data_IF_676748081568
#
_entry.id   IF_676748081568
#
_cell.length_a   1.000
_cell.length_b   1.000
_cell.length_c   1.000
_cell.angle_alpha   90.00
_cell.angle_beta   90.00
_cell.angle_gamma   90.00
#
_symmetry.space_group_name_H-M   'P 1'
#
loop_
_entity.id
_entity.type
_entity.pdbx_description
1 polymer ?
#
# COMPACT_ATOMS: atom_id res chain seq x y z
N UNK A 1 68.76 19.07 51.76
CA UNK A 1 67.42 17.84 52.05
C UNK A 1 66.27 18.51 51.12
N UNK A 2 66.23 18.41 50.00
CA UNK A 2 64.60 19.08 49.83
C UNK A 2 63.88 17.95 49.24
N UNK A 3 62.88 18.26 49.73
CA UNK A 3 61.61 16.62 49.23
C UNK A 3 61.00 17.42 47.83
N UNK A 4 60.91 17.03 47.29
CA UNK A 4 59.81 16.89 45.71
C UNK A 4 58.75 16.71 45.92
N UNK A 5 57.60 16.82 45.87
CA UNK A 5 56.31 17.10 45.97
C UNK A 5 55.87 16.89 44.08
N UNK A 6 55.64 15.70 44.05
CA UNK A 6 54.59 15.12 42.88
C UNK A 6 53.43 15.13 42.91
N UNK A 7 52.56 16.53 42.46
CA UNK A 7 51.06 16.37 42.56
C UNK A 7 50.63 16.12 41.02
N UNK A 8 50.09 14.47 41.23
CA UNK A 8 48.95 13.83 40.02
C UNK A 8 48.15 14.56 39.82
N UNK A 9 48.33 15.41 38.85
CA UNK A 9 46.65 15.45 38.21
C UNK A 9 45.84 14.70 38.04
N UNK A 10 45.06 14.17 38.38
CA UNK A 10 43.73 12.91 37.38
C UNK A 10 43.09 14.23 36.87
N UNK A 11 42.96 13.66 35.75
CA UNK A 11 42.56 14.17 34.44
C UNK A 11 40.93 13.49 34.59
N UNK A 12 39.45 13.53 34.93
CA UNK A 12 38.31 12.91 34.67
C UNK A 12 37.86 13.20 33.57
N UNK A 13 38.04 12.18 32.64
CA UNK A 13 37.64 12.22 31.27
C UNK A 13 35.92 12.03 31.52
N UNK A 14 35.19 12.85 31.65
CA UNK A 14 33.85 12.50 31.25
C UNK A 14 33.55 12.10 29.88
N UNK A 15 33.35 11.20 30.16
CA UNK A 15 32.45 10.39 28.12
C UNK A 15 31.31 11.10 28.03
N UNK A 16 31.01 11.98 27.25
CA UNK A 16 29.32 12.13 27.14
C UNK A 16 28.79 11.32 26.06
N UNK A 17 28.00 10.59 26.42
CA UNK A 17 27.18 9.70 25.77
C UNK A 17 26.12 10.49 25.12
N UNK A 18 26.40 11.45 23.64
CA UNK A 18 25.15 11.31 23.25
C UNK A 18 25.02 9.91 22.72
N UNK A 19 23.76 9.83 23.49
CA UNK A 19 22.47 9.18 22.87
C UNK A 19 21.57 9.91 21.73
N UNK A 20 22.38 10.15 20.25
CA UNK A 20 21.59 10.05 19.22
C UNK A 20 20.00 9.55 19.20
N UNK A 21 19.28 10.57 19.61
CA UNK A 21 17.66 9.88 19.36
C UNK A 21 17.94 10.03 17.47
N UNK A 22 18.07 8.65 16.88
CA UNK A 22 17.72 8.63 15.44
C UNK A 22 16.08 8.64 15.76
N UNK A 23 15.14 9.89 15.19
CA UNK A 23 14.07 9.52 15.11
C UNK A 23 13.88 8.71 13.74
N UNK A 24 13.32 7.63 13.99
CA UNK A 24 12.77 6.53 12.59
C UNK A 24 11.92 7.64 12.24
N UNK A 25 12.11 8.26 11.54
CA UNK A 25 10.99 8.46 10.43
C UNK A 25 10.30 7.27 9.65
N UNK A 26 8.86 6.86 10.08
CA UNK A 26 8.40 5.79 9.49
C UNK A 26 8.74 5.75 7.59
N UNK A 27 9.72 5.47 7.44
CA UNK A 27 10.01 5.33 6.32
C UNK A 27 9.31 3.90 5.55
N UNK A 28 8.67 4.41 4.31
CA UNK A 28 8.24 3.49 3.35
C UNK A 28 8.86 2.67 3.82
N UNK A 29 8.10 1.25 3.44
CA UNK A 29 9.15 0.05 3.52
C UNK A 29 9.31 -0.57 2.15
N UNK A 30 10.49 -0.65 2.51
CA UNK A 30 11.57 -1.14 1.34
C UNK A 30 12.64 -2.19 1.23
N UNK A 31 11.89 -3.02 0.23
CA UNK A 31 12.59 -4.66 -0.09
C UNK A 31 13.21 -4.98 -1.26
N UNK A 32 14.32 -5.51 -1.30
CA UNK A 32 15.21 -5.92 -2.07
C UNK A 32 14.29 -6.71 -3.06
N UNK A 33 14.16 -6.77 -4.40
CA UNK A 33 13.20 -7.56 -5.48
C UNK A 33 13.97 -8.62 -5.40
N UNK A 34 13.18 -9.50 -5.06
CA UNK A 34 13.57 -10.99 -5.00
C UNK A 34 13.67 -11.69 -6.39
N UNK A 35 14.63 -12.46 -6.33
CA UNK A 35 14.88 -13.06 -7.91
C UNK A 35 13.92 -13.48 -8.78
N UNK A 36 14.13 -13.52 -9.66
CA UNK A 36 12.46 -14.20 -11.02
C UNK A 36 12.58 -15.53 -9.89
N UNK A 37 11.34 -16.05 -10.06
CA UNK A 37 10.55 -17.14 -9.43
C UNK A 37 10.35 -16.93 -8.40
N UNK A 38 10.36 -15.94 -7.71
CA UNK A 38 10.46 -15.54 -5.94
C UNK A 38 9.25 -14.11 -6.48
N UNK A 39 8.16 -14.58 -5.49
CA UNK A 39 7.17 -13.13 -5.68
C UNK A 39 7.22 -12.97 -3.54
N UNK A 40 7.64 -13.38 -2.48
CA UNK A 40 7.32 -12.93 -1.81
C UNK A 40 8.27 -12.04 -1.39
N UNK A 41 7.68 -10.98 -0.41
CA UNK A 41 8.89 -9.94 0.27
C UNK A 41 8.39 -10.02 1.37
N UNK A 42 9.40 -9.70 2.93
CA UNK A 42 8.89 -9.32 4.21
C UNK A 42 8.90 -10.69 4.46
N UNK A 43 8.79 -9.78 6.30
CA UNK A 43 8.56 -10.78 7.12
C UNK A 43 7.37 -10.66 7.97
N UNK A 44 6.46 -11.43 8.46
CA UNK A 44 5.45 -11.37 9.24
C UNK A 44 6.51 -11.30 11.35
N UNK A 45 6.11 -9.73 11.92
CA UNK A 45 6.78 -9.42 13.22
C UNK A 45 6.13 -9.20 14.07
N UNK A 46 5.72 -8.93 15.33
CA UNK A 46 5.46 -8.36 16.61
C UNK A 46 5.96 -7.37 17.26
N UNK A 47 4.67 -6.99 17.64
CA UNK A 47 5.43 -5.07 18.82
C UNK A 47 4.59 -6.08 20.20
N UNK A 48 4.53 -5.12 21.14
CA UNK A 48 4.35 -5.10 22.36
C UNK A 48 3.48 -3.22 22.25
N UNK A 49 2.10 -3.40 22.72
CA UNK A 49 1.32 -2.20 22.59
C UNK A 49 1.89 -1.99 24.15
N UNK A 50 2.25 0.04 24.10
CA UNK A 50 2.13 0.56 25.09
C UNK A 50 0.92 1.10 25.35
N UNK A 51 0.75 1.48 26.70
CA UNK A 51 -0.44 2.05 27.15
C UNK A 51 -1.13 2.75 26.55
N UNK A 52 -1.05 3.57 25.76
CA UNK A 52 -1.31 4.99 25.22
C UNK A 52 -1.94 4.69 23.35
N UNK A 53 -0.91 3.18 22.74
CA UNK A 53 -1.55 3.09 21.36
C UNK A 53 -2.54 2.89 20.91
N UNK A 54 -3.06 3.06 19.78
CA UNK A 54 -4.01 2.46 19.57
C UNK A 54 -3.41 1.19 18.03
N UNK A 55 -4.09 0.53 17.79
CA UNK A 55 -3.47 -0.10 16.39
C UNK A 55 -3.37 0.64 14.90
N UNK A 56 -3.94 1.81 14.92
CA UNK A 56 -3.43 2.50 13.71
C UNK A 56 -2.12 3.51 14.14
N UNK A 57 -1.99 3.65 15.48
CA UNK A 57 -0.75 4.53 15.82
C UNK A 57 0.32 3.51 15.45
N UNK A 58 0.27 2.33 15.77
CA UNK A 58 0.94 0.98 15.78
C UNK A 58 1.35 0.88 14.02
N UNK A 59 0.28 0.93 13.51
CA UNK A 59 0.14 0.37 11.64
C UNK A 59 1.05 1.69 11.03
N UNK A 60 0.60 3.01 11.62
CA UNK A 60 1.56 4.08 11.01
C UNK A 60 2.73 4.07 11.20
N UNK A 61 3.00 3.85 12.74
CA UNK A 61 4.51 3.91 13.13
C UNK A 61 5.20 2.45 12.12
N UNK A 62 4.84 1.50 11.60
CA UNK A 62 5.27 0.13 10.74
C UNK A 62 4.97 0.21 9.60
N UNK A 63 4.45 1.42 9.00
CA UNK A 63 3.90 1.44 7.09
C UNK A 63 2.64 0.44 7.14
N UNK A 64 1.39 0.37 7.86
CA UNK A 64 0.17 -0.43 7.72
C UNK A 64 -0.32 0.43 7.66
N UNK A 65 -1.51 0.44 7.49
CA UNK A 65 -3.19 1.10 7.57
C UNK A 65 -3.97 -0.04 8.57
N UNK A 66 -5.05 1.20 8.41
CA UNK A 66 -6.09 0.41 9.42
C UNK A 66 -6.57 -1.18 9.16
N UNK A 67 -6.58 -1.28 7.75
CA UNK A 67 -7.32 -2.84 7.59
C UNK A 67 -6.13 -3.84 7.93
N UNK A 68 -4.83 -3.18 7.81
CA UNK A 68 -3.94 -4.61 7.43
C UNK A 68 -4.05 -4.91 9.01
N UNK A 69 -3.61 -4.19 9.64
CA UNK A 69 -4.10 -4.06 11.18
C UNK A 69 -4.96 -4.48 12.24
N UNK A 70 -5.93 -4.84 11.72
CA UNK A 70 -7.69 -4.98 12.13
C UNK A 70 -7.56 -6.66 11.95
N UNK A 71 -6.84 -6.75 10.29
CA UNK A 71 -7.22 -8.08 10.02
C UNK A 71 -6.32 -9.31 10.38
N UNK A 72 -5.08 -8.79 10.75
CA UNK A 72 -4.03 -9.41 11.29
C UNK A 72 -4.01 -9.40 12.58
N UNK A 73 -4.86 -8.66 12.98
CA UNK A 73 -5.13 -8.95 15.04
C UNK A 73 -6.67 -9.04 15.00
N UNK A 74 -7.10 -10.55 14.81
CA UNK A 74 -8.57 -10.47 15.18
C UNK A 74 -8.79 -10.23 16.73
N UNK A 75 -9.65 -9.71 17.34
CA UNK A 75 -10.30 -9.88 18.37
C UNK A 75 -9.47 -8.62 19.53
N UNK A 76 -8.22 -8.24 18.91
CA UNK A 76 -7.87 -6.92 19.49
C UNK A 76 -8.74 -5.78 19.18
N UNK A 77 -9.15 -4.95 20.48
CA UNK A 77 -10.15 -3.29 20.10
C UNK A 77 -8.84 -2.75 19.30
N UNK A 78 -9.30 -1.84 17.99
CA UNK A 78 -8.14 -1.24 17.48
C UNK A 78 -7.95 0.12 17.92
N UNK A 79 -9.05 0.84 18.79
CA UNK A 79 -8.45 1.90 19.88
C UNK A 79 -8.20 1.42 20.74
N UNK A 80 -8.47 0.49 21.51
CA UNK A 80 -7.79 0.17 22.81
C UNK A 80 -7.42 -1.17 23.04
N UNK A 81 -6.05 -1.35 22.42
CA UNK A 81 -5.24 -2.85 22.37
C UNK A 81 -4.92 -2.80 23.50
N UNK A 82 -4.47 -2.47 24.83
CA UNK A 82 -4.39 -2.37 26.26
C UNK A 82 -2.62 -2.35 25.82
N UNK A 83 -2.08 -2.09 27.56
CA UNK A 83 -0.60 -2.30 27.51
C UNK A 83 -0.43 -3.57 27.70
N UNK A 84 0.80 -4.16 26.79
CA UNK A 84 1.35 -5.47 27.16
C UNK A 84 0.79 -6.17 26.04
N UNK A 85 -0.05 -6.11 25.41
CA UNK A 85 -1.04 -6.81 24.54
C UNK A 85 -0.08 -6.92 22.89
N UNK A 86 0.43 -8.33 22.52
CA UNK A 86 1.15 -8.59 21.41
C UNK A 86 0.37 -8.41 20.01
N UNK A 87 0.74 -7.32 19.54
CA UNK A 87 0.39 -7.07 18.07
C UNK A 87 1.22 -7.35 17.06
N UNK A 88 0.16 -8.06 15.61
CA UNK A 88 0.83 -8.47 14.66
C UNK A 88 1.29 -7.68 13.87
N UNK A 89 2.15 -7.33 13.05
CA UNK A 89 2.68 -6.56 12.07
C UNK A 89 2.94 -7.58 10.80
N UNK A 90 1.92 -7.39 9.70
CA UNK A 90 1.23 -8.19 8.63
C UNK A 90 2.63 -7.78 7.37
N UNK A 91 3.75 -7.70 7.90
CA UNK A 91 4.76 -7.66 7.02
C UNK A 91 5.36 -8.29 5.95
N UNK A 92 5.02 -9.38 5.66
CA UNK A 92 4.87 -10.27 4.31
C UNK A 92 4.00 -10.31 3.45
N UNK A 93 4.72 -10.39 2.06
CA UNK A 93 3.59 -10.18 1.01
C UNK A 93 3.77 -10.62 0.13
N UNK A 94 3.07 -10.90 -0.33
CA UNK A 94 3.26 -11.40 -2.28
C UNK A 94 2.72 -11.03 -3.02
N UNK A 95 4.00 -10.11 -3.77
CA UNK A 95 3.74 -9.68 -4.67
C UNK A 95 2.42 -9.55 -5.92
N UNK A 96 1.92 -8.74 -6.22
CA UNK A 96 0.44 -8.90 -7.55
C UNK A 96 0.99 -8.99 -8.67
N UNK A 97 0.47 -10.07 -9.07
CA UNK A 97 0.80 -10.74 -10.48
C UNK A 97 0.48 -9.29 -11.69
N UNK A 98 1.19 -8.40 -11.51
CA UNK A 98 1.39 -7.47 -12.57
C UNK A 98 3.06 -7.36 -13.07
N UNK A 99 3.46 -6.65 -14.07
CA UNK A 99 5.03 -5.96 -14.38
C UNK A 99 4.93 -5.33 -13.15
N UNK A 100 6.65 -5.59 -12.46
CA UNK A 100 7.27 -4.80 -11.35
C UNK A 100 7.85 -3.78 -12.18
N UNK A 101 7.03 -2.65 -12.22
CA UNK A 101 7.61 -1.44 -12.84
C UNK A 101 6.71 -0.11 -12.47
N UNK A 102 7.02 0.84 -12.19
CA UNK A 102 6.30 2.04 -12.25
C UNK A 102 5.52 1.80 -10.57
N UNK A 103 4.13 1.86 -10.36
CA UNK A 103 3.37 1.75 -9.42
C UNK A 103 2.29 1.14 -9.97
N UNK A 104 2.27 0.07 -8.95
CA UNK A 104 1.20 -1.09 -8.70
C UNK A 104 0.12 -0.36 -7.81
N UNK A 105 -1.10 -0.47 -8.07
CA UNK A 105 -2.15 -0.48 -6.77
C UNK A 105 -2.93 -1.40 -6.53
N UNK A 106 -2.92 -2.17 -5.77
CA UNK A 106 -4.01 -3.41 -6.12
C UNK A 106 -4.84 -3.07 -4.37
N UNK A 107 -5.96 -2.81 -4.99
CA UNK A 107 -6.82 -1.71 -4.39
C UNK A 107 -7.70 -3.02 -3.29
N UNK A 108 -7.59 -4.24 -3.34
CA UNK A 108 -8.41 -5.06 -2.55
C UNK A 108 -7.30 -5.35 -1.32
N UNK A 109 -6.17 -4.69 -1.33
CA UNK A 109 -5.37 -4.96 -0.47
C UNK A 109 -5.09 -3.58 0.39
N UNK A 110 -5.55 -2.44 -0.30
CA UNK A 110 -5.41 -0.69 0.18
C UNK A 110 -4.16 -0.98 0.55
N UNK A 111 -3.59 -1.45 -1.19
CA UNK A 111 -1.71 -1.01 -1.02
C UNK A 111 -1.14 -0.86 -1.97
N UNK A 112 -0.09 -0.08 -2.45
CA UNK A 112 0.29 0.64 -3.24
C UNK A 112 2.18 0.04 -3.51
N UNK A 113 2.62 -0.10 -4.30
CA UNK A 113 4.03 -0.88 -4.70
C UNK A 113 4.66 -0.47 -5.54
N UNK A 114 5.38 0.21 -5.48
CA UNK A 114 6.49 1.63 -6.15
C UNK A 114 7.62 0.42 -6.68
N UNK A 115 8.31 0.33 -7.79
CA UNK A 115 9.77 -0.56 -8.51
C UNK A 115 10.10 0.88 -9.02
N UNK A 116 10.77 1.83 -8.98
CA UNK A 116 11.43 2.68 -9.53
C UNK A 116 12.45 2.04 -10.33
N UNK A 117 12.90 2.48 -11.35
CA UNK A 117 14.03 2.32 -12.12
C UNK A 117 15.41 1.60 -11.73
N UNK A 118 15.79 0.67 -12.16
CA UNK A 118 17.04 -0.10 -11.13
C UNK A 118 18.55 1.06 -12.10
N UNK A 119 18.87 1.42 -10.70
CA UNK A 119 20.45 2.11 -11.04
C UNK A 119 21.12 1.42 -11.00
N UNK A 120 22.50 1.42 -12.10
CA UNK A 120 22.93 0.95 -12.69
C UNK A 120 24.53 0.86 -10.95
N UNK A 121 24.51 -0.81 -10.83
CA UNK A 121 25.28 -1.72 -10.08
C UNK A 121 24.29 -1.59 -8.65
N UNK A 122 23.19 -0.66 -8.11
CA UNK A 122 22.46 -1.14 -7.25
C UNK A 122 21.19 -2.21 -7.49
N UNK A 123 20.65 -3.01 -6.21
CA UNK A 123 19.64 -4.26 -6.47
C UNK A 123 18.54 -3.62 -6.83
N UNK A 124 17.26 -4.01 -8.08
CA UNK A 124 16.42 -3.20 -7.54
C UNK A 124 15.58 -3.41 -6.39
N UNK A 125 14.70 -2.59 -6.31
CA UNK A 125 13.86 -2.83 -4.83
C UNK A 125 12.15 -2.31 -5.04
N UNK A 126 11.47 -3.22 -4.39
CA UNK A 126 9.98 -2.19 -4.60
C UNK A 126 9.81 -1.56 -3.09
N UNK A 127 9.44 -0.28 -2.80
CA UNK A 127 8.64 0.16 -2.11
C UNK A 127 7.29 0.06 -1.95
N UNK A 128 6.95 -0.21 -0.45
CA UNK A 128 5.05 -0.49 -0.43
C UNK A 128 5.00 0.82 0.51
N UNK A 129 2.86 1.08 0.47
CA UNK A 129 2.68 1.99 1.17
C UNK A 129 1.38 1.59 1.32
N UNK A 130 0.68 1.71 2.53
CA UNK A 130 -0.68 1.78 2.91
C UNK A 130 -1.53 2.58 2.05
N UNK A 131 -2.97 2.43 1.88
CA UNK A 131 -3.41 3.25 1.10
C UNK A 131 -5.19 3.88 1.02
N UNK A 132 -6.13 4.62 1.22
CA UNK A 132 -7.22 4.46 1.04
C UNK A 132 -7.71 4.46 -0.14
N UNK A 133 -8.85 4.19 -0.55
CA UNK A 133 -9.56 4.14 -1.74
C UNK A 133 -10.90 4.57 -1.76
N UNK A 134 -11.65 4.87 -3.25
CA UNK A 134 -13.08 4.64 -2.64
C UNK A 134 -13.75 3.90 -2.34
N UNK A 135 -14.47 4.46 -1.61
CA UNK A 135 -15.66 3.83 -0.94
C UNK A 135 -16.87 3.10 -1.95
N UNK A 136 -17.62 2.39 -1.12
CA UNK A 136 -18.66 1.44 -2.10
C UNK A 136 -19.70 2.04 -3.11
N UNK A 137 -19.72 3.34 -2.74
CA UNK A 137 -20.74 4.10 -4.15
C UNK A 137 -20.05 5.08 -4.70
N UNK A 138 -18.56 5.38 -4.46
CA UNK A 138 -17.62 5.71 -5.40
C UNK A 138 -16.06 4.93 -5.73
N UNK A 139 -16.31 3.88 -6.37
CA UNK A 139 -15.44 3.09 -6.49
C UNK A 139 -14.01 3.60 -7.55
N UNK A 140 -12.79 3.37 -6.73
CA UNK A 140 -11.78 3.50 -7.86
C UNK A 140 -11.07 2.68 -8.86
N UNK A 141 -11.72 3.08 -10.35
CA UNK A 141 -11.65 1.70 -11.49
C UNK A 141 -10.29 1.49 -11.25
N UNK A 142 -10.27 0.41 -12.13
CA UNK A 142 -8.67 -0.44 -12.59
C UNK A 142 -8.75 -0.29 -13.94
N UNK A 143 -7.42 0.15 -14.10
CA UNK A 143 -6.67 -0.24 -15.48
C UNK A 143 -5.37 0.52 -15.16
N UNK A 144 -4.57 1.30 -16.48
CA UNK A 144 -3.65 1.71 -16.26
C UNK A 144 -3.48 3.29 -16.96
N UNK A 145 -2.68 3.53 -16.54
CA UNK A 145 -2.58 5.39 -16.40
C UNK A 145 -1.84 6.04 -16.03
N UNK A 146 -1.24 7.11 -16.15
CA UNK A 146 0.22 7.83 -15.58
C UNK A 146 0.01 8.82 -14.85
N UNK A 147 1.37 9.09 -13.87
CA UNK A 147 1.12 10.66 -13.69
C UNK A 147 1.65 11.82 -14.27
N UNK A 148 0.54 12.44 -14.29
CA UNK A 148 0.57 13.45 -15.49
C UNK A 148 0.97 14.75 -15.00
N UNK A 149 1.27 15.10 -13.61
CA UNK A 149 1.27 16.10 -12.90
C UNK A 149 1.76 15.95 -11.08
N UNK A 150 2.76 16.51 -10.79
CA UNK A 150 2.69 16.60 -9.43
C UNK A 150 2.82 18.11 -8.91
N UNK A 151 2.36 18.53 -7.58
CA UNK A 151 1.89 19.81 -6.86
C UNK A 151 2.12 19.29 -5.52
N UNK A 152 3.03 20.87 -5.09
CA UNK A 152 3.16 20.78 -3.79
C UNK A 152 2.29 21.80 -3.00
N UNK A 153 1.95 21.67 -2.02
CA UNK A 153 1.07 22.59 -1.58
C UNK A 153 -0.54 23.21 -2.51
N UNK A 154 -0.93 21.97 -2.62
CA UNK A 154 -2.33 21.88 -3.63
C UNK A 154 -3.30 22.68 -3.00
N UNK A 155 -4.30 23.48 -3.75
CA UNK A 155 -5.89 24.02 -3.71
C UNK A 155 -6.08 22.35 -3.77
N UNK A 156 -7.33 22.35 -3.40
CA UNK A 156 -8.32 21.38 -3.45
C UNK A 156 -9.66 22.21 -3.91
N UNK A 157 -9.94 21.41 -5.20
CA UNK A 157 -11.51 21.99 -5.64
C UNK A 157 -12.11 20.82 -5.75
N UNK A 158 -13.63 21.13 -4.56
CA UNK A 158 -14.08 19.63 -4.60
C UNK A 158 -15.15 19.95 -5.66
N UNK A 159 -15.22 18.74 -6.01
CA UNK A 159 -16.40 18.47 -7.14
C UNK A 159 -17.45 18.65 -6.87
N UNK A 160 -18.61 18.72 -7.59
CA UNK A 160 -19.66 19.33 -7.47
C UNK A 160 -20.83 18.26 -6.79
N UNK A 161 -20.38 16.83 -7.34
CA UNK A 161 -21.18 15.84 -6.43
C UNK A 161 -20.67 15.43 -4.95
N UNK A 162 -19.45 15.89 -4.52
CA UNK A 162 -18.87 16.13 -3.00
C UNK A 162 -19.72 17.55 -2.61
N UNK A 163 -19.55 18.21 -3.23
CA UNK A 163 -20.36 19.52 -2.79
C UNK A 163 -21.86 19.38 -1.99
N UNK A 164 -22.27 19.12 -3.39
CA UNK A 164 -23.57 18.59 -3.04
C UNK A 164 -24.05 17.44 -1.93
N UNK A 165 -23.36 16.19 -2.23
CA UNK A 165 -23.38 15.55 -0.59
C UNK A 165 -23.48 16.21 0.75
N UNK A 166 -22.47 17.03 0.98
CA UNK A 166 -21.90 17.70 1.59
C UNK A 166 -22.86 18.89 2.12
N UNK A 167 -23.40 19.41 0.91
CA UNK A 167 -24.57 20.24 1.27
C UNK A 167 -25.98 19.70 2.01
N UNK A 168 -26.50 18.53 1.50
CA UNK A 168 -26.86 17.45 2.16
C UNK A 168 -27.27 17.03 3.35
N UNK A 169 -26.02 17.20 4.21
CA UNK A 169 -25.22 16.83 5.47
C UNK A 169 -25.13 17.57 6.09
N UNK A 170 -25.95 19.04 5.71
CA UNK A 170 -25.31 20.03 6.18
C UNK A 170 -24.12 21.02 6.62
N UNK A 171 -22.97 20.46 6.25
CA UNK A 171 -22.02 20.85 6.01
C UNK A 171 -20.86 21.22 5.01
N UNK A 172 -21.80 22.40 4.00
CA UNK A 172 -21.40 22.66 2.87
C UNK A 172 -19.62 23.21 3.20
N UNK A 173 -19.24 22.98 1.86
CA UNK A 173 -18.12 23.18 1.14
C UNK A 173 -17.83 24.49 0.30
N UNK A 174 -17.09 25.00 0.68
CA UNK A 174 -16.11 26.65 0.13
C UNK A 174 -16.08 25.54 -1.31
N UNK A 175 -16.14 26.35 -2.82
CA UNK A 175 -15.66 26.30 -3.79
C UNK A 175 -14.63 25.95 -4.10
N UNK A 176 -13.37 26.79 -3.20
CA UNK A 176 -12.39 25.78 -3.06
C UNK A 176 -11.55 26.31 -1.68
N UNK A 177 -10.51 25.06 -1.08
CA UNK A 177 -9.74 24.95 -0.02
C UNK A 177 -8.47 25.27 -0.33
N UNK A 178 -7.95 26.32 0.33
CA UNK A 178 -6.72 26.34 -0.52
C UNK A 178 -5.64 25.52 0.45
N UNK A 179 -4.39 25.66 0.54
CA UNK A 179 -3.51 24.94 0.77
C UNK A 179 -3.26 25.62 2.49
N UNK A 180 -2.91 24.15 2.75
CA UNK A 180 -3.40 24.31 4.66
C UNK A 180 -3.39 23.11 5.66
N UNK A 181 -3.06 23.17 6.73
CA UNK A 181 -3.65 22.20 7.59
C UNK A 181 -5.37 21.67 7.44
N UNK A 182 -6.18 22.37 7.33
CA UNK A 182 -7.45 22.13 6.63
C UNK A 182 -7.98 21.42 5.24
N UNK A 183 -6.43 21.50 4.48
CA UNK A 183 -6.51 20.88 2.89
C UNK A 183 -6.72 19.42 3.10
N UNK A 184 -8.11 18.74 2.63
CA UNK A 184 -7.98 17.05 2.75
C UNK A 184 -6.43 16.56 1.58
N UNK A 185 -6.28 16.99 0.94
CA UNK A 185 -5.31 16.56 -0.03
C UNK A 185 -3.76 16.89 0.80
N UNK A 186 -4.00 17.36 1.71
CA UNK A 186 -2.48 17.66 2.29
C UNK A 186 -1.64 18.29 1.59
N UNK A 187 -0.21 18.06 1.68
CA UNK A 187 1.01 18.52 1.43
C UNK A 187 1.71 18.39 -0.01
N UNK A 188 0.75 17.24 -0.56
CA UNK A 188 1.50 16.50 -1.94
C UNK A 188 0.23 16.17 -2.49
N UNK A 189 0.44 16.65 -3.79
CA UNK A 189 -0.75 15.25 -4.74
C UNK A 189 -0.06 14.93 -6.24
N UNK A 190 -0.19 14.02 -6.68
CA UNK A 190 -0.09 13.83 -7.47
C UNK A 190 -1.15 13.46 -8.56
N UNK A 191 -1.61 13.99 -9.52
CA UNK A 191 -2.44 13.65 -10.89
C UNK A 191 -2.46 12.81 -11.56
N UNK A 192 -3.54 11.93 -11.89
CA UNK A 192 -3.28 10.53 -12.85
C UNK A 192 -3.70 11.05 -14.33
N UNK A 193 -3.32 10.85 -15.54
CA UNK A 193 -4.28 10.94 -16.39
C UNK A 193 -5.82 10.35 -16.36
N UNK A 194 -6.29 9.50 -15.31
CA UNK A 194 -7.18 9.54 -15.30
C UNK A 194 -7.89 10.83 -14.41
N UNK A 195 -9.23 11.07 -15.39
CA UNK A 195 -9.82 13.02 -14.84
C UNK A 195 -10.75 12.51 -13.67
N UNK A 196 -9.96 13.20 -12.75
CA UNK A 196 -10.91 13.04 -11.47
C UNK A 196 -9.67 12.33 -10.33
N UNK A 197 -8.69 11.92 -10.77
CA UNK A 197 -8.42 10.83 -9.64
C UNK A 197 -6.83 11.32 -9.79
N UNK A 198 -6.32 11.54 -7.94
CA UNK A 198 -5.06 12.08 -7.18
C UNK A 198 -4.53 11.01 -6.46
N UNK A 199 -3.42 10.87 -6.43
CA UNK A 199 -2.78 10.16 -5.26
C UNK A 199 -2.33 11.20 -4.34
N UNK A 200 -2.72 11.28 -3.45
CA UNK A 200 -2.56 12.47 -2.56
C UNK A 200 -2.38 12.18 -1.20
N UNK A 201 -1.90 12.99 -0.30
CA UNK A 201 -1.68 12.94 1.56
C UNK A 201 -3.28 13.09 2.22
N UNK A 202 -3.00 13.54 3.04
CA UNK A 202 -4.54 14.02 4.01
C UNK A 202 -4.23 14.68 4.83
N UNK A 203 -4.90 15.42 5.76
CA UNK A 203 -5.28 15.83 6.76
C UNK A 203 -6.20 15.24 7.94
N UNK A 204 -5.94 14.02 7.73
CA UNK A 204 -7.24 12.84 8.17
C UNK A 204 -6.08 11.56 8.27
N UNK A 205 -5.01 11.28 8.67
CA UNK A 205 -4.13 10.09 8.70
C UNK A 205 -4.61 8.86 9.35
N UNK A 206 -5.73 8.92 10.03
CA UNK A 206 -6.41 7.52 10.75
C UNK A 206 -7.35 7.11 9.64
N UNK A 207 -7.93 7.16 8.58
CA UNK A 207 -8.16 6.44 7.66
C UNK A 207 -7.77 6.03 6.84
N UNK A 208 -5.94 6.33 6.65
CA UNK A 208 -5.15 5.73 5.87
C UNK A 208 -5.77 3.90 6.19
N UNK A 209 -5.51 3.09 4.89
CA UNK A 209 -5.93 2.44 4.54
C UNK A 209 -7.36 1.55 5.04
N UNK A 210 -8.13 2.53 4.67
CA UNK A 210 -10.05 2.05 4.57
C UNK A 210 -10.60 2.75 3.41
N UNK A 211 -11.78 1.64 2.64
CA UNK A 211 -12.36 1.90 1.86
C UNK A 211 -13.27 3.35 2.22
N UNK A 212 -12.77 4.89 2.41
CA UNK A 212 -13.36 6.00 2.66
C UNK A 212 -13.36 7.25 1.98
N UNK A 213 -12.44 7.07 0.63
CA UNK A 213 -12.41 8.31 -0.68
C UNK A 213 -13.53 8.23 -1.27
N UNK A 214 -13.84 9.47 -2.12
CA UNK A 214 -14.46 10.15 -3.56
C UNK A 214 -13.30 9.02 -4.63
N UNK A 215 -13.14 7.89 -4.18
CA UNK A 215 -12.17 7.10 -5.85
C UNK A 215 -11.04 7.46 -5.90
N UNK A 216 -10.40 8.85 -5.08
CA UNK A 216 -8.68 9.20 -5.07
C UNK A 216 -8.14 8.24 -4.02
N UNK A 217 -7.26 8.12 -3.97
CA UNK A 217 -6.06 7.53 -3.38
C UNK A 217 -5.24 7.96 -2.09
N UNK A 218 -5.58 7.89 -0.96
CA UNK A 218 -5.10 8.54 0.09
C UNK A 218 -3.94 8.09 0.87
N UNK A 219 -2.72 8.74 1.46
CA UNK A 219 -1.97 8.45 2.08
C UNK A 219 -1.11 8.91 3.62
N UNK A 220 -0.98 8.44 3.86
CA UNK A 220 -0.13 9.12 5.14
C UNK A 220 0.78 10.48 4.85
N UNK A 221 1.12 11.69 5.34
CA UNK A 221 1.76 12.64 4.97
C UNK A 221 2.66 12.14 4.85
N UNK A 222 3.81 11.16 4.89
CA UNK A 222 4.84 11.13 5.04
C UNK A 222 5.43 10.15 3.73
N UNK A 223 4.05 9.29 3.81
CA UNK A 223 4.60 8.50 2.76
C UNK A 223 4.57 9.10 1.18
N UNK A 224 3.40 10.07 1.14
CA UNK A 224 3.48 11.03 0.09
C UNK A 224 4.50 11.71 -0.42
N UNK A 225 5.16 12.64 0.52
CA UNK A 225 6.06 13.30 0.63
C UNK A 225 7.40 12.41 0.34
N UNK A 226 7.35 11.47 0.84
CA UNK A 226 8.43 10.20 0.31
C UNK A 226 8.23 10.08 -1.13
N UNK A 227 7.39 9.50 -1.48
CA UNK A 227 6.82 8.76 -3.06
C UNK A 227 7.14 10.06 -4.06
N UNK A 228 6.37 11.11 -3.12
CA UNK A 228 6.10 12.74 -4.54
C UNK A 228 7.94 12.53 -5.26
N UNK A 229 9.21 12.60 -4.23
CA UNK A 229 10.19 12.95 -4.19
C UNK A 229 11.29 12.20 -5.40
N UNK A 230 10.31 10.58 -5.96
CA UNK A 230 11.02 10.06 -5.98
C UNK A 230 10.02 9.35 -7.25
N UNK A 231 9.18 9.47 -7.75
CA UNK A 231 8.13 9.23 -8.65
C UNK A 231 7.85 10.16 -9.45
N UNK A 232 8.54 10.00 -10.56
CA UNK A 232 8.66 11.02 -11.88
C UNK A 232 7.72 11.20 -12.70
N UNK A 233 7.17 12.66 -13.10
CA UNK A 233 5.60 12.38 -13.94
C UNK A 233 6.05 11.38 -15.05
N UNK A 234 5.03 10.90 -15.85
CA UNK A 234 4.87 10.26 -16.81
C UNK A 234 5.19 8.59 -16.21
N UNK A 235 5.60 8.73 -15.08
CA UNK A 235 5.29 7.21 -14.21
C UNK A 235 4.23 6.65 -14.43
N UNK A 236 4.14 5.12 -14.66
CA UNK A 236 2.92 4.32 -15.23
C UNK A 236 2.31 3.61 -14.13
N UNK A 237 0.69 3.83 -14.13
CA UNK A 237 0.35 3.39 -12.82
C UNK A 237 -0.78 2.56 -13.33
N UNK A 238 -0.38 1.41 -12.36
CA UNK A 238 -1.85 0.51 -12.51
C UNK A 238 -2.54 0.33 -11.70
N UNK A 239 -3.61 0.75 -11.28
CA UNK A 239 -4.61 -0.11 -10.42
C UNK A 239 -5.14 -1.32 -10.94
N UNK A 240 -5.48 -2.35 -9.95
CA UNK A 240 -5.56 -4.05 -9.90
C UNK A 240 -6.21 -4.16 -8.76
N UNK A 241 -7.04 -5.03 -8.88
CA UNK A 241 -8.16 -5.64 -8.02
C UNK A 241 -7.42 -7.53 -7.93
N UNK A 242 -6.73 -7.24 -6.83
CA UNK A 242 -6.63 -9.05 -6.85
C UNK A 242 -6.88 -9.12 -5.36
N UNK A 243 -7.71 -9.44 -4.38
CA UNK A 243 -8.18 -9.94 -3.71
C UNK A 243 -7.78 -11.39 -2.90
N UNK A 244 -6.68 -11.99 -4.37
CA UNK A 244 -6.36 -13.32 -3.93
C UNK A 244 -5.12 -13.41 -4.79
N UNK A 245 -3.91 -13.37 -4.43
CA UNK A 245 -2.75 -13.32 -4.54
C UNK A 245 -1.80 -14.94 -4.40
N UNK A 246 -1.33 -15.59 -5.33
CA UNK A 246 -0.44 -16.70 -5.09
C UNK A 246 0.86 -16.80 -5.94
N UNK A 247 1.96 -16.92 -5.41
CA UNK A 247 3.23 -16.59 -6.06
C UNK A 247 4.41 -17.75 -5.16
N UNK A 248 5.29 -17.97 -6.01
CA UNK A 248 6.07 -18.41 -5.21
C UNK A 248 7.48 -17.92 -4.08
N UNK A 249 7.76 -19.23 -2.95
CA UNK A 249 8.99 -18.44 -1.94
C UNK A 249 9.63 -20.05 -2.23
N UNK A 250 10.71 -20.10 -3.09
CA UNK A 250 11.24 -21.34 -2.88
C UNK A 250 10.38 -22.01 -3.96
N UNK A 251 10.44 -23.54 -3.28
CA UNK A 251 9.33 -24.33 -3.81
C UNK A 251 7.98 -24.50 -3.17
N UNK A 252 7.92 -23.43 -2.58
CA UNK A 252 6.27 -23.21 -1.49
C UNK A 252 5.58 -22.51 -2.59
N UNK A 253 4.42 -22.25 -2.61
CA UNK A 253 3.00 -21.62 -2.80
C UNK A 253 2.59 -21.30 -1.80
N UNK A 254 3.06 -19.95 -2.21
CA UNK A 254 2.15 -18.71 -0.98
C UNK A 254 0.96 -18.09 -1.01
N UNK A 255 0.05 -18.36 -1.01
CA UNK A 255 -1.35 -17.42 -0.90
C UNK A 255 -1.68 -16.11 0.20
N UNK A 256 -1.73 -15.15 -0.26
CA UNK A 256 -2.32 -14.02 0.81
C UNK A 256 -3.98 -13.66 0.03
N UNK A 257 -4.31 -13.65 1.21
CA UNK A 257 -5.89 -13.46 0.66
C UNK A 257 -6.71 -12.19 1.87
N UNK A 258 -7.49 -11.26 0.82
CA UNK A 258 -8.13 -10.51 1.11
C UNK A 258 -9.39 -10.56 1.08
N UNK A 259 -10.29 -9.49 1.84
CA UNK A 259 -11.80 -9.73 1.49
C UNK A 259 -11.76 -9.19 0.46
N UNK A 260 -13.06 -9.61 -0.54
CA UNK A 260 -13.27 -8.96 -1.90
C UNK A 260 -14.13 -7.76 -1.59
N UNK A 261 -14.10 -6.91 -2.02
CA UNK A 261 -14.69 -5.59 -2.50
C UNK A 261 -16.03 -5.32 -2.50
N UNK A 262 -16.33 -4.61 -1.93
CA UNK A 262 -17.69 -5.27 -2.44
C UNK A 262 -18.12 -3.31 -2.65
N UNK A 263 -18.85 -3.26 -4.22
CA UNK A 263 -19.33 -1.77 -4.86
C UNK A 263 -20.70 -1.98 -4.96
N UNK A 264 -21.10 -0.68 -5.17
CA UNK A 264 -22.67 -0.40 -5.60
C UNK A 264 -22.40 -0.57 -7.03
N UNK A 265 -24.17 -1.12 -7.43
CA UNK A 265 -24.43 -0.84 -8.82
C UNK A 265 -24.21 -0.05 -9.56
N UNK A 266 -24.36 0.84 -8.83
CA UNK A 266 -24.17 2.64 -9.41
C UNK A 266 -22.79 3.44 -9.52
N UNK A 267 -22.06 3.01 -8.44
CA UNK A 267 -20.68 2.87 -8.82
C UNK A 267 -19.83 2.35 -9.30
N UNK A 268 -20.16 0.99 -9.70
CA UNK A 268 -19.29 0.27 -11.19
C UNK A 268 -20.00 0.65 -12.66
N UNK A 269 -21.04 1.62 -12.44
CA UNK A 269 -21.72 2.19 -13.97
C UNK A 269 -21.28 3.26 -14.03
N UNK A 270 -20.59 4.20 -13.68
CA UNK A 270 -19.80 5.79 -13.47
C UNK A 270 -18.46 5.71 -13.14
N UNK A 271 -17.72 5.57 -14.11
CA UNK A 271 -16.48 5.74 -14.21
C UNK A 271 -16.88 7.92 -14.61
N UNK A 272 -17.25 8.58 -13.62
CA UNK A 272 -17.36 10.00 -14.58
C UNK A 272 -16.37 10.13 -15.38
N UNK A 273 -16.08 10.81 -16.36
CA UNK A 273 -15.45 10.91 -17.23
C UNK A 273 -15.57 12.46 -17.36
N UNK A 274 -15.99 13.09 -16.60
CA UNK A 274 -16.18 14.79 -16.81
C UNK A 274 -16.23 15.53 -15.89
N UNK A 275 -16.80 15.14 -14.29
CA UNK A 275 -17.14 16.19 -13.46
C UNK A 275 -15.90 16.38 -12.53
N UNK A 276 -14.64 16.15 -12.94
CA UNK A 276 -13.34 16.34 -12.19
C UNK A 276 -12.50 17.42 -13.11
N UNK A 277 -12.33 18.72 -12.23
CA UNK A 277 -11.58 19.82 -12.84
C UNK A 277 -12.28 20.96 -13.82
N UNK A 278 -13.66 21.00 -14.20
CA UNK A 278 -13.19 22.68 -14.38
C UNK A 278 -12.54 23.84 -13.55
N UNK A 279 -11.35 24.31 -14.21
CA UNK A 279 -11.18 25.57 -14.28
C UNK A 279 -9.75 25.34 -13.16
N UNK A 280 -8.78 25.16 -13.23
CA UNK A 280 -7.06 25.85 -13.22
C UNK A 280 -6.41 25.18 -14.05
N UNK A 281 -5.91 25.40 -15.18
CA UNK A 281 -5.08 24.95 -15.61
C UNK A 281 -4.84 25.19 -17.02
N UNK A 282 -5.75 26.07 -17.92
CA UNK A 282 -5.60 25.83 -19.21
C UNK A 282 -4.48 26.50 -19.84
N UNK A 283 -3.44 26.01 -19.42
CA UNK A 283 -2.92 25.46 -20.46
C UNK A 283 -1.68 24.70 -20.65
N UNK A 284 -1.21 23.67 -21.43
CA UNK A 284 -0.83 22.59 -21.80
C UNK A 284 -1.21 21.29 -21.64
N UNK A 285 -2.87 21.32 -21.79
CA UNK A 285 -2.96 19.65 -21.70
C UNK A 285 -2.88 18.64 -22.95
N UNK A 286 -1.48 18.10 -23.35
CA UNK A 286 -1.84 17.78 -24.69
C UNK A 286 -1.84 16.36 -24.17
N UNK A 287 -2.30 15.55 -24.62
CA UNK A 287 -3.04 14.36 -24.77
C UNK A 287 -2.53 13.51 -24.38
N UNK A 288 -2.04 13.44 -22.80
CA UNK A 288 -1.66 12.11 -21.88
C UNK A 288 -3.11 11.25 -22.22
N UNK A 289 -3.67 10.37 -23.09
CA UNK A 289 -4.31 9.36 -23.52
C UNK A 289 -4.06 8.15 -22.01
N UNK A 290 -5.00 7.81 -21.30
CA UNK A 290 -5.15 6.72 -20.68
C UNK A 290 -4.90 5.31 -21.56
N UNK A 291 -3.49 4.59 -21.03
CA UNK A 291 -4.00 3.36 -22.21
C UNK A 291 -5.06 2.68 -21.66
N UNK A 292 -6.28 2.10 -21.98
CA UNK A 292 -6.86 1.54 -22.37
C UNK A 292 -8.22 2.21 -21.41
N UNK A 293 -9.28 0.71 -21.26
CA UNK A 293 -10.55 1.45 -20.96
C UNK A 293 -10.77 0.95 -19.50
N UNK A 294 -10.57 2.06 -18.34
CA UNK A 294 -11.53 1.82 -16.47
C UNK A 294 -12.18 1.20 -16.97
N UNK A 295 -12.46 0.30 -15.73
CA UNK A 295 -13.38 -0.56 -15.88
C UNK A 295 -13.75 -0.55 -14.18
N UNK A 296 -15.52 -1.01 -13.52
CA UNK A 296 -15.34 -1.11 -12.39
C UNK A 296 -14.38 -2.59 -12.34
N UNK A 297 -13.79 -2.45 -10.78
CA UNK A 297 -13.62 -4.01 -10.60
C UNK A 297 -14.65 -4.74 -10.57
N UNK A 298 -14.64 -6.26 -11.21
CA UNK A 298 -15.10 -7.40 -10.77
C UNK A 298 -15.49 -8.38 -10.00
N UNK A 299 -16.62 -8.27 -9.59
CA UNK A 299 -16.79 -9.37 -8.49
C UNK A 299 -17.00 -11.01 -8.49
N UNK A 300 -15.77 -11.17 -8.59
CA UNK A 300 -15.92 -12.79 -8.39
C UNK A 300 -15.75 -13.46 -7.14
N UNK A 301 -16.33 -14.15 -7.03
CA UNK A 301 -16.03 -15.38 -5.83
C UNK A 301 -14.53 -15.88 -5.24
N UNK A 302 -13.65 -16.20 -4.13
CA UNK A 302 -12.45 -16.17 -3.70
C UNK A 302 -12.09 -17.23 -4.42
N UNK A 303 -12.48 -18.08 -4.92
CA UNK A 303 -12.18 -19.24 -4.99
C UNK A 303 -11.76 -19.49 -7.05
N UNK A 304 -12.66 -18.50 -7.53
CA UNK A 304 -12.49 -18.87 -8.61
C UNK A 304 -11.10 -17.47 -8.60
N UNK A 305 -11.19 -16.83 -7.98
CA UNK A 305 -9.35 -15.70 -8.10
C UNK A 305 -8.15 -16.76 -7.49
N UNK A 306 -8.24 -17.56 -7.15
CA UNK A 306 -7.54 -17.83 -6.30
C UNK A 306 -7.01 -19.72 -7.76
N UNK A 307 -7.92 -20.11 -8.25
CA UNK A 307 -8.18 -21.16 -9.48
C UNK A 307 -7.12 -20.18 -10.32
N UNK A 308 -7.92 -18.93 -10.57
CA UNK A 308 -6.86 -17.95 -12.02
C UNK A 308 -5.63 -18.26 -11.54
N UNK A 309 -5.03 -17.50 -10.09
CA UNK A 309 -3.94 -17.44 -9.90
C UNK A 309 -2.73 -17.89 -9.68
N UNK A 310 -3.51 -19.17 -9.43
CA UNK A 310 -2.87 -20.95 -9.66
C UNK A 310 -2.23 -21.21 -10.81
N UNK A 311 -3.41 -20.86 -11.72
CA UNK A 311 -3.33 -20.89 -13.19
C UNK A 311 -2.39 -20.44 -13.80
N UNK A 312 -2.03 -18.90 -13.61
CA UNK A 312 -0.96 -17.83 -14.06
C UNK A 312 0.30 -18.31 -13.15
N UNK A 313 0.52 -18.76 -11.77
CA UNK A 313 1.56 -18.92 -11.22
C UNK A 313 2.14 -20.46 -11.84
N UNK A 314 0.85 -21.52 -12.47
CA UNK A 314 1.87 -22.10 -12.72
C UNK A 314 2.10 -22.66 -14.10
N UNK A 315 2.37 -21.43 -14.63
CA UNK A 315 2.19 -21.19 -16.28
C UNK A 315 3.36 -21.59 -16.48
N UNK A 316 5.01 -21.62 -15.98
CA UNK A 316 5.95 -21.93 -16.67
C UNK A 316 6.48 -23.04 -15.67
N UNK A 317 5.88 -23.02 -14.30
CA UNK A 317 6.85 -24.00 -13.42
C UNK A 317 5.50 -24.88 -12.66
N UNK A 318 5.28 -26.31 -12.76
CA UNK A 318 4.40 -27.23 -11.94
C UNK A 318 4.00 -26.75 -11.03
N UNK A 319 2.72 -26.97 -10.13
CA UNK A 319 2.75 -27.15 -8.97
C UNK A 319 1.50 -27.22 -8.39
N UNK A 320 0.97 -27.72 -7.29
CA UNK A 320 -0.03 -28.88 -6.34
C UNK A 320 -0.10 -27.81 -5.26
N UNK A 321 -1.58 -27.51 -5.44
CA UNK A 321 -2.06 -26.82 -4.05
C UNK A 321 -2.90 -28.26 -3.39
N UNK A 322 -2.66 -27.99 -1.84
CA UNK A 322 -4.12 -28.39 -0.89
C UNK A 322 -4.92 -27.45 -0.76
N UNK A 323 -6.24 -27.70 -1.23
CA UNK A 323 -7.18 -27.09 -1.44
C UNK A 323 -7.76 -27.16 0.09
N UNK A 324 -7.63 -27.95 0.67
CA UNK A 324 -7.90 -27.50 2.24
C UNK A 324 -7.57 -26.37 2.65
N UNK A 325 -6.06 -26.09 2.87
CA UNK A 325 -5.43 -24.69 2.83
C UNK A 325 -5.84 -23.84 1.96
N UNK A 326 -5.93 -23.99 0.85
CA UNK A 326 -6.78 -22.87 -0.05
C UNK A 326 -8.22 -22.28 0.76
N UNK A 327 -9.15 -23.23 0.90
CA UNK A 327 -10.47 -22.64 1.87
C UNK A 327 -10.24 -22.29 3.08
N UNK A 328 -8.99 -22.75 4.21
CA UNK A 328 -8.75 -22.11 4.85
C UNK A 328 -8.12 -20.25 5.12
N UNK A 329 -7.34 -20.24 3.89
CA UNK A 329 -6.74 -19.53 3.91
C UNK A 329 -8.40 -18.23 3.59
N UNK A 330 -8.68 -18.56 2.46
CA UNK A 330 -10.00 -17.65 1.86
C UNK A 330 -11.06 -17.91 2.94
N UNK A 331 -11.20 -18.64 4.06
CA UNK A 331 -12.11 -18.52 5.05
C UNK A 331 -11.35 -17.33 6.53
N UNK A 332 -9.85 -17.34 6.46
CA UNK A 332 -9.34 -16.38 6.96
C UNK A 332 -9.76 -14.94 6.36
N UNK A 333 -9.22 -14.58 5.11
CA UNK A 333 -9.05 -13.48 4.25
C UNK A 333 -8.34 -12.21 5.37
N UNK A 334 -7.04 -12.86 6.12
CA UNK A 334 -6.41 -12.17 7.25
C UNK A 334 -5.56 -11.29 6.60
N UNK A 335 -5.12 -11.24 5.16
CA UNK A 335 -4.08 -10.69 4.54
C UNK A 335 -2.58 -11.17 4.62
N UNK A 336 -2.63 -12.22 5.75
CA UNK A 336 -1.21 -13.10 5.90
C UNK A 336 -0.94 -14.11 4.85
N UNK A 337 0.28 -13.96 4.39
CA UNK A 337 0.57 -14.81 3.53
C UNK A 337 0.96 -16.30 4.23
N UNK A 338 0.59 -17.41 3.34
CA UNK A 338 0.34 -19.08 4.25
C UNK A 338 1.23 -19.97 3.21
N UNK A 339 1.49 -20.80 2.81
CA UNK A 339 2.10 -21.74 2.60
C UNK A 339 0.72 -22.54 2.01
N UNK A 340 0.55 -23.21 0.60
CA UNK A 340 -0.92 -23.30 0.22
C UNK A 340 -0.73 -24.82 -0.50
N UNK A 341 0.57 -24.96 -1.26
CA UNK A 341 1.09 -25.66 -1.96
C UNK A 341 2.42 -25.91 -2.47
N UNK A 342 3.32 -26.88 -3.14
CA UNK A 342 4.50 -26.90 -3.09
C UNK A 342 4.77 -27.44 -4.56
N UNK A 343 5.96 -27.00 -5.21
CA UNK A 343 6.11 -27.77 -6.77
C UNK A 343 6.13 -29.22 -6.96
N UNK A 344 5.83 -29.33 -8.36
CA UNK A 344 5.10 -31.18 -8.05
C UNK A 344 6.16 -31.98 -8.58
N UNK A 345 6.63 -32.66 -8.01
CA UNK A 345 7.85 -33.54 -7.93
C UNK A 345 7.65 -33.87 -10.04
N UNK A 346 9.17 -33.99 -10.35
CA UNK A 346 8.92 -33.70 -12.09
C UNK A 346 9.12 -35.16 -12.15
N UNK A 347 8.16 -35.74 -12.88
CA UNK A 347 7.81 -37.62 -13.06
C UNK A 347 9.26 -37.92 -13.80
N UNK A 348 9.92 -36.54 -14.53
CA UNK A 348 10.85 -37.32 -15.49
C UNK A 348 12.30 -38.01 -14.29
N UNK A 349 12.98 -37.88 -13.48
CA UNK A 349 13.68 -38.17 -12.59
C UNK A 349 13.20 -39.60 -12.41
N UNK A 350 11.95 -40.51 -11.68
CA UNK A 350 11.87 -41.48 -11.42
C UNK A 350 11.93 -42.64 -12.21
N UNK A 351 12.83 -42.77 -13.42
CA UNK A 351 12.48 -43.44 -14.49
C UNK A 351 14.08 -44.06 -14.68
N UNK A 352 14.95 -43.54 -13.75
CA UNK A 352 16.20 -43.63 -14.08
C UNK A 352 17.19 -44.66 -12.95
N UNK A 353 16.34 -45.42 -11.91
CA UNK A 353 16.75 -46.25 -10.60
C UNK A 353 15.66 -47.38 -10.95
N UNK A 354 16.12 -48.66 -12.54
CA UNK A 354 15.49 -49.87 -12.14
C UNK A 354 16.44 -50.74 -13.05
#
# INVERSE_FOLDING_TARGET
MRRVNSMIKARQVVLVLAAALVATQAAAATFELPPAGVDVIGEVRTVVARHDDTLLDIGREHGFGYQDMVRANPGIDPWLPGAGTVVVLPGRFVLPAAPREGVVLNIAEYRMYYFPPAKNGEAPVVMTFPVSIGRQDWATPIGVTRIVQKTVNPSWYPPQSVREEHEAEGRPLPPVVPPGPDNPLGAHAMRLGLPGYLIHGTNRPAGVGMQVTHGCLRMYPEDIEFLFERVPVNTRVRIINEPVKLGWDGDSLVMEVHPVLAYTPEATATVPASDAASDAASDAASSASAEGEFVAPPAKDPLTYATEQFIAATAERSGELDWSLVEAAIGRSDGLPVVVGEQAANPAISTAFE
#
